data_IF_903757814814
#
_entry.id   IF_903757814814
#
_cell.length_a   1.000
_cell.length_b   1.000
_cell.length_c   1.000
_cell.angle_alpha   90.00
_cell.angle_beta   90.00
_cell.angle_gamma   90.00
#
_symmetry.space_group_name_H-M   'P 1'
#
loop_
_entity.id
_entity.type
_entity.pdbx_description
1 polymer ?
#
# COMPACT_ATOMS: atom_id res chain seq x y z
N UNK A 1 10.19 7.11 20.18
CA UNK A 1 9.96 5.84 19.47
C UNK A 1 10.95 4.83 19.16
N UNK A 2 10.77 3.46 18.99
CA UNK A 2 11.37 2.45 18.89
C UNK A 2 12.74 2.57 17.77
N UNK A 3 13.71 2.51 17.72
CA UNK A 3 14.96 2.21 16.84
C UNK A 3 13.90 1.49 15.55
N UNK A 4 13.88 0.32 15.76
CA UNK A 4 13.28 -0.58 14.93
C UNK A 4 12.34 -0.09 14.23
N UNK A 5 11.15 0.91 14.07
CA UNK A 5 10.33 1.23 13.07
C UNK A 5 11.02 2.88 12.53
N UNK A 6 12.26 3.25 12.71
CA UNK A 6 13.32 3.78 11.61
C UNK A 6 13.60 2.52 10.69
N UNK A 7 14.25 1.23 10.72
CA UNK A 7 14.30 0.61 9.85
C UNK A 7 13.51 0.08 8.62
N UNK A 8 14.24 0.31 7.77
CA UNK A 8 13.65 -0.12 6.34
C UNK A 8 13.11 -1.45 6.40
N UNK A 9 13.68 -2.33 7.57
CA UNK A 9 13.24 -3.78 7.34
C UNK A 9 12.25 -4.11 8.13
N UNK A 10 11.50 -3.21 8.87
CA UNK A 10 10.39 -2.69 9.17
C UNK A 10 9.34 -2.90 8.82
N UNK A 11 8.01 -3.20 8.39
CA UNK A 11 7.02 -2.89 7.80
C UNK A 11 5.68 -3.19 8.06
N UNK A 12 4.49 -2.50 7.71
CA UNK A 12 3.03 -2.64 8.43
C UNK A 12 2.52 -3.07 6.84
N UNK A 13 1.24 -4.29 7.20
CA UNK A 13 0.35 -4.55 6.06
C UNK A 13 -0.90 -4.62 6.41
N UNK A 14 -1.65 -4.06 5.67
CA UNK A 14 -3.25 -3.91 5.71
C UNK A 14 -4.28 -4.77 4.98
N UNK A 15 -4.95 -5.35 5.20
CA UNK A 15 -5.93 -6.24 4.57
C UNK A 15 -7.28 -5.55 4.84
N UNK A 16 -7.85 -5.39 3.70
CA UNK A 16 -9.16 -4.55 3.60
C UNK A 16 -10.11 -6.12 3.97
N UNK A 17 -11.29 -5.59 4.15
CA UNK A 17 -12.65 -6.63 4.11
C UNK A 17 -12.53 -7.12 2.26
N UNK A 18 -12.56 -8.88 2.23
CA UNK A 18 -12.85 -9.18 0.56
C UNK A 18 -10.98 -9.29 0.63
N UNK A 19 -9.86 -8.75 0.59
CA UNK A 19 -8.68 -8.52 0.85
C UNK A 19 -7.89 -9.90 1.74
N UNK A 20 -8.37 -10.94 1.78
CA UNK A 20 -7.53 -12.06 2.56
C UNK A 20 -7.57 -11.55 4.07
N UNK A 21 -8.45 -10.58 4.57
CA UNK A 21 -8.49 -10.34 6.22
C UNK A 21 -9.40 -11.66 6.22
N UNK A 22 -8.49 -12.16 7.74
CA UNK A 22 -9.35 -13.40 8.34
C UNK A 22 -9.69 -12.85 9.58
N UNK A 23 -9.81 -11.68 10.34
CA UNK A 23 -10.79 -10.89 11.14
C UNK A 23 -11.37 -9.49 10.95
N UNK A 24 -13.06 -9.28 11.38
CA UNK A 24 -13.84 -8.41 10.93
C UNK A 24 -13.17 -7.28 11.68
N UNK A 25 -12.39 -6.75 12.39
CA UNK A 25 -12.39 -6.00 13.14
C UNK A 25 -10.83 -4.95 12.26
N UNK A 26 -10.53 -3.43 12.75
CA UNK A 26 -9.49 -3.25 11.87
C UNK A 26 -7.93 -3.42 12.74
N UNK A 27 -7.66 -4.00 12.15
CA UNK A 27 -6.05 -4.27 12.49
C UNK A 27 -4.74 -4.32 11.06
N UNK A 28 -3.41 -3.71 12.05
CA UNK A 28 -2.53 -3.72 10.69
C UNK A 28 -1.21 -5.23 11.44
N UNK A 29 -0.87 -5.76 10.49
CA UNK A 29 0.37 -6.58 10.33
C UNK A 29 1.52 -6.11 10.57
N UNK A 30 2.33 -6.42 11.98
CA UNK A 30 3.85 -5.84 11.61
C UNK A 30 4.91 -6.98 11.10
N UNK A 31 5.66 -6.61 10.10
CA UNK A 31 6.53 -7.09 9.72
C UNK A 31 8.18 -6.95 10.00
N UNK A 32 9.27 -7.58 10.93
CA UNK A 32 10.59 -7.23 10.64
C UNK A 32 11.38 -8.21 9.47
N UNK A 33 11.73 -8.22 8.82
CA UNK A 33 12.56 -9.22 8.00
C UNK A 33 14.05 -8.32 7.31
N UNK A 34 15.05 -8.64 7.74
CA UNK A 34 16.20 -8.09 7.41
C UNK A 34 16.51 -8.13 5.83
N UNK A 35 15.36 -8.61 4.97
CA UNK A 35 15.28 -8.40 3.57
C UNK A 35 14.91 -7.70 2.75
N UNK A 36 14.97 -7.33 1.57
CA UNK A 36 13.66 -6.93 0.53
C UNK A 36 12.45 -7.35 0.30
N UNK A 37 11.61 -7.49 0.49
CA UNK A 37 10.77 -8.24 0.10
C UNK A 37 10.65 -8.64 -1.52
N UNK A 38 9.89 -8.86 -2.24
CA UNK A 38 10.35 -8.98 -3.95
C UNK A 38 9.14 -7.79 -4.34
N UNK A 39 8.43 -7.40 -3.48
CA UNK A 39 7.41 -6.30 -4.42
C UNK A 39 8.27 -4.99 -4.29
N UNK A 40 9.13 -4.92 -3.07
CA UNK A 40 10.24 -4.08 -3.09
C UNK A 40 10.97 -3.71 -4.45
N UNK A 41 11.92 -4.58 -4.68
CA UNK A 41 12.84 -4.54 -5.77
C UNK A 41 11.92 -4.72 -6.97
N UNK A 42 10.56 -4.91 -7.04
CA UNK A 42 10.24 -4.59 -8.30
C UNK A 42 10.33 -3.34 -9.58
N UNK A 43 10.25 -3.23 -10.25
CA UNK A 43 10.32 -2.10 -11.04
C UNK A 43 9.19 -1.69 -10.79
N UNK A 44 9.07 0.10 -11.05
CA UNK A 44 8.11 0.73 -11.27
C UNK A 44 8.27 1.83 -12.29
N UNK A 45 6.53 2.14 -12.98
CA UNK A 45 6.76 3.34 -14.08
C UNK A 45 5.67 4.22 -13.23
N UNK A 46 5.94 5.76 -13.65
CA UNK A 46 5.09 7.02 -12.86
C UNK A 46 4.26 6.88 -13.74
N UNK A 47 3.10 7.39 -13.34
CA UNK A 47 1.93 7.62 -13.90
C UNK A 47 1.45 9.29 -14.21
N UNK A 48 2.07 9.68 -15.47
CA UNK A 48 1.95 11.03 -15.46
C UNK A 48 0.66 11.56 -15.14
N UNK A 49 0.73 12.28 -13.48
CA UNK A 49 -0.54 13.52 -13.19
C UNK A 49 -0.18 14.74 -14.18
N UNK A 50 -2.03 15.10 -14.43
CA UNK A 50 -1.67 16.46 -14.48
C UNK A 50 -1.75 17.30 -14.01
N UNK A 51 -0.06 18.18 -14.68
CA UNK A 51 0.27 19.59 -14.26
C UNK A 51 -0.87 20.72 -13.58
N UNK A 52 -0.06 20.31 -11.89
CA UNK A 52 -1.27 21.43 -10.89
C UNK A 52 -2.10 21.01 -10.31
N UNK A 53 -2.44 19.78 -10.22
CA UNK A 53 -3.23 19.28 -9.57
C UNK A 53 -2.72 18.37 -8.09
N UNK A 54 -1.59 18.19 -8.00
CA UNK A 54 -1.14 18.07 -6.69
C UNK A 54 0.07 18.88 -6.11
N UNK A 55 0.12 19.67 -5.58
CA UNK A 55 0.45 20.25 -4.42
C UNK A 55 1.54 19.54 -3.42
N UNK A 56 1.33 18.22 -3.46
CA UNK A 56 1.80 17.46 -2.21
C UNK A 56 2.99 16.83 -2.68
N UNK A 57 3.60 17.04 -3.94
CA UNK A 57 4.45 16.57 -4.25
C UNK A 57 4.84 14.76 -3.95
N UNK A 58 3.54 14.08 -3.59
CA UNK A 58 3.52 12.89 -3.95
C UNK A 58 3.86 11.96 -5.11
N UNK A 59 4.21 11.28 -5.54
CA UNK A 59 4.90 10.57 -6.88
C UNK A 59 3.93 8.92 -7.02
N UNK A 60 2.90 8.84 -7.61
CA UNK A 60 2.35 7.76 -8.22
C UNK A 60 2.83 6.96 -9.00
N UNK A 61 2.86 5.90 -8.81
CA UNK A 61 3.82 5.08 -9.84
C UNK A 61 2.47 3.50 -9.98
N UNK A 62 3.01 2.76 -11.21
CA UNK A 62 2.20 1.21 -11.10
C UNK A 62 3.92 0.24 -11.32
N UNK A 63 3.49 -0.73 -10.46
CA UNK A 63 4.56 -1.75 -10.17
C UNK A 63 4.29 -2.72 -11.94
N UNK A 64 5.51 -2.96 -12.58
CA UNK A 64 5.52 -3.76 -13.78
C UNK A 64 6.79 -5.11 -13.24
N UNK A 65 6.27 -5.59 -13.83
CA UNK A 65 6.46 -7.31 -13.99
C UNK A 65 6.79 -8.03 -12.69
N UNK A 66 5.73 -7.57 -12.04
CA UNK A 66 5.36 -7.86 -10.13
C UNK A 66 3.60 -9.11 -11.03
N UNK A 67 3.70 -10.28 -10.11
CA UNK A 67 2.52 -10.96 -10.46
C UNK A 67 0.66 -10.28 -10.01
N UNK A 68 0.78 -9.36 -9.27
CA UNK A 68 -0.12 -8.55 -8.90
C UNK A 68 -0.31 -6.95 -9.21
N UNK A 69 -0.89 -7.15 -9.68
CA UNK A 69 -1.50 -5.00 -9.98
C UNK A 69 -0.99 -4.62 -8.77
N UNK A 70 -0.23 -3.59 -8.98
CA UNK A 70 -0.28 -2.39 -7.26
C UNK A 70 0.17 -1.49 -8.38
N UNK A 71 -0.09 -0.02 -7.53
CA UNK A 71 0.08 1.19 -7.22
C UNK A 71 1.00 1.63 -6.06
N UNK A 72 2.44 2.12 -6.59
CA UNK A 72 3.36 2.73 -5.74
C UNK A 72 3.33 4.16 -5.27
N UNK A 73 3.52 4.50 -3.91
CA UNK A 73 3.13 6.16 -3.80
C UNK A 73 4.57 6.38 -2.72
N UNK A 74 5.01 7.74 -2.96
CA UNK A 74 6.41 7.92 -2.63
C UNK A 74 6.63 9.42 -2.53
N UNK A 75 7.66 9.95 -1.50
CA UNK A 75 7.64 11.20 -1.30
C UNK A 75 6.36 11.85 -0.58
N UNK A 76 5.77 13.30 -0.87
CA UNK A 76 6.11 14.08 -0.27
C UNK A 76 6.46 15.08 -0.08
N UNK A 77 5.83 16.19 0.89
CA UNK A 77 6.73 17.49 1.07
C UNK A 77 6.83 16.92 3.16
N UNK A 78 5.70 16.04 3.52
CA UNK A 78 5.65 15.72 4.43
C UNK A 78 4.94 14.13 4.58
N UNK A 79 5.51 13.14 5.69
CA UNK A 79 4.31 11.55 5.58
C UNK A 79 2.70 12.01 5.74
N UNK A 80 2.56 13.11 6.23
CA UNK A 80 0.87 13.41 6.46
C UNK A 80 0.67 13.50 4.83
N UNK A 81 1.29 14.37 3.78
CA UNK A 81 0.67 14.21 2.66
C UNK A 81 1.01 13.26 2.12
N UNK A 82 1.54 12.08 1.92
CA UNK A 82 1.84 10.67 1.41
C UNK A 82 0.71 10.11 2.27
N UNK A 83 0.22 10.29 3.41
CA UNK A 83 -0.58 8.76 4.20
C UNK A 83 -1.98 9.74 3.81
N UNK A 84 -2.42 11.05 3.40
CA UNK A 84 -3.24 11.60 3.27
C UNK A 84 -3.42 11.35 1.39
N UNK A 85 -2.87 11.50 1.12
CA UNK A 85 -2.75 10.76 -0.85
C UNK A 85 -3.40 9.63 -0.76
N UNK A 86 -2.85 8.12 0.07
CA UNK A 86 -3.04 6.82 0.21
C UNK A 86 -4.04 6.51 0.59
N UNK A 87 -4.81 7.10 1.69
CA UNK A 87 -5.57 7.03 2.52
C UNK A 87 -7.40 7.57 1.92
N UNK A 88 -7.11 8.42 0.75
CA UNK A 88 -7.90 8.67 -0.04
C UNK A 88 -7.91 8.10 -1.26
N UNK A 89 -6.88 7.47 -1.52
CA UNK A 89 -6.76 6.18 -2.73
C UNK A 89 -7.64 5.05 -1.67
N UNK A 90 -7.72 4.50 -0.58
CA UNK A 90 -8.19 3.47 -0.16
C UNK A 90 -9.87 3.83 0.03
N UNK A 91 -9.96 5.24 0.52
CA UNK A 91 -11.46 5.25 0.42
C UNK A 91 -12.32 5.10 -0.56
N UNK A 92 -11.29 5.82 -1.51
CA UNK A 92 -12.03 5.55 -3.15
C UNK A 92 -12.27 4.03 -3.51
N UNK A 93 -11.21 3.08 -3.03
CA UNK A 93 -11.33 1.73 -3.31
C UNK A 93 -12.57 1.14 -2.67
N UNK A 94 -12.70 1.33 -1.40
CA UNK A 94 -13.82 0.79 -0.25
C UNK A 94 -15.14 1.30 -0.80
N UNK A 95 -15.33 2.71 -0.95
CA UNK A 95 -16.67 3.08 -1.71
C UNK A 95 -17.02 2.41 -3.21
N UNK A 96 -16.12 2.07 -3.75
CA UNK A 96 -16.40 1.38 -4.79
C UNK A 96 -16.33 -0.10 -4.80
N UNK A 97 -16.39 -0.80 -3.20
CA UNK A 97 -16.67 -2.10 -3.12
C UNK A 97 -15.39 -2.93 -3.50
N UNK A 98 -14.07 -2.26 -3.82
CA UNK A 98 -13.04 -2.90 -4.33
C UNK A 98 -11.94 -3.28 -3.42
N UNK A 99 -12.14 -4.82 -2.57
CA UNK A 99 -10.89 -4.83 -1.84
C UNK A 99 -9.73 -4.74 -2.26
N UNK A 100 -8.88 -4.40 -1.22
CA UNK A 100 -7.21 -3.90 -1.32
C UNK A 100 -6.31 -4.25 -0.20
N UNK A 101 -5.21 -4.28 -0.56
CA UNK A 101 -3.99 -4.73 0.58
C UNK A 101 -3.03 -3.27 0.44
N UNK A 102 -2.42 -3.22 1.59
CA UNK A 102 -1.28 -2.06 1.69
C UNK A 102 -0.36 -3.02 2.56
N UNK A 103 0.61 -2.47 1.59
CA UNK A 103 2.18 -2.63 2.40
C UNK A 103 2.88 -1.60 2.41
N UNK A 104 3.11 -1.05 3.64
CA UNK A 104 4.19 0.48 4.31
C UNK A 104 5.19 -0.23 4.39
N UNK A 105 6.12 0.61 3.53
CA UNK A 105 7.53 -0.05 3.81
C UNK A 105 8.55 0.98 4.32
N UNK A 106 10.20 0.97 3.71
CA UNK A 106 10.93 2.28 4.07
C UNK A 106 10.90 2.99 5.38
N UNK A 107 10.61 2.63 6.28
CA UNK A 107 9.99 2.92 7.48
C UNK A 107 8.83 4.42 7.26
N UNK A 108 8.31 3.55 6.26
CA UNK A 108 6.84 4.86 6.44
C UNK A 108 6.80 5.69 4.63
N UNK A 109 8.34 5.79 4.12
CA UNK A 109 8.26 6.77 2.60
C UNK A 109 7.92 6.01 1.59
N UNK A 110 7.79 4.39 1.48
CA UNK A 110 6.84 3.80 0.48
C UNK A 110 5.78 3.28 0.80
N UNK A 111 5.02 3.24 -0.14
CA UNK A 111 3.58 2.61 0.21
C UNK A 111 3.13 1.72 -0.82
N UNK A 112 3.15 0.43 -0.94
CA UNK A 112 2.46 -0.02 -2.24
C UNK A 112 0.58 -0.23 -1.80
N UNK A 113 0.08 -0.38 -2.67
CA UNK A 113 -1.65 -0.41 -2.94
C UNK A 113 -2.13 -1.45 -3.93
N UNK A 114 -2.14 -2.87 -3.37
CA UNK A 114 -2.48 -3.50 -4.30
C UNK A 114 -4.63 -4.40 -4.38
N UNK A 115 -5.10 -3.43 -5.25
CA UNK A 115 -6.64 -3.11 -5.18
C UNK A 115 -6.54 -4.86 -5.90
N UNK A 116 -7.63 -5.64 -5.36
CA UNK A 116 -7.65 -7.08 -5.12
C UNK A 116 -9.08 -7.53 -5.98
N UNK A 117 -9.39 -8.65 -6.50
CA UNK A 117 -10.59 -8.80 -6.56
C UNK A 117 -11.11 -9.65 -5.21
N UNK A 118 -12.51 -9.87 -5.27
CA UNK A 118 -13.24 -10.22 -4.35
C UNK A 118 -12.50 -11.97 -3.67
N UNK A 119 -12.33 -12.20 -3.02
CA UNK A 119 -11.54 -13.44 -2.61
C UNK A 119 -12.76 -14.33 -1.96
N UNK A 120 -13.64 -14.81 -2.59
CA UNK A 120 -15.05 -15.26 -2.89
C UNK A 120 -14.91 -16.25 -2.51
N UNK A 121 -13.84 -17.61 -2.36
CA UNK A 121 -13.24 -18.52 -2.05
C UNK A 121 -13.37 -18.39 -0.32
N UNK A 122 -12.46 -17.54 -0.06
CA UNK A 122 -11.68 -17.94 1.46
C UNK A 122 -13.29 -17.22 2.06
N UNK A 123 -13.81 -16.05 1.61
CA UNK A 123 -15.20 -15.35 1.87
C UNK A 123 -16.24 -17.05 2.38
N UNK A 124 -16.07 -17.98 1.67
CA UNK A 124 -16.97 -19.41 1.32
C UNK A 124 -16.15 -20.09 2.53
N UNK A 125 -15.33 -20.08 3.13
CA UNK A 125 -14.35 -20.77 3.92
C UNK A 125 -13.71 -22.21 3.25
N UNK A 126 -12.82 -22.40 1.47
CA UNK A 126 -12.89 -22.77 1.02
C UNK A 126 -11.10 -22.68 0.53
#
# INVERSE_FOLDING_TARGET
MAAEAASPYFRLGYNSLGAFATINHLHFQAYYLAVPFPVEKAPTQKIPLVEGESKSGVKVSKLLNYPVRGLVYEGGNTLKELSDVVANACICLQDNNIPFNVLISDAGRRIFLFPQCYAEKQALGR
#
